data_IF_655727755418
#
_entry.id   IF_655727755418
#
_cell.length_a   1.000
_cell.length_b   1.000
_cell.length_c   1.000
_cell.angle_alpha   90.00
_cell.angle_beta   90.00
_cell.angle_gamma   90.00
#
_symmetry.space_group_name_H-M   'P 1'
#
loop_
_entity.id
_entity.type
_entity.pdbx_description
1 polymer ?
#
# COMPACT_ATOMS: atom_id res chain seq x y z
N UNK A 1 15.47 3.64 -2.35
CA UNK A 1 13.91 3.70 -2.67
C UNK A 1 13.74 4.08 -4.15
N UNK A 2 14.63 5.16 -5.03
CA UNK A 2 14.02 5.25 -5.99
C UNK A 2 14.25 4.25 -7.46
N UNK A 3 15.22 3.20 -6.81
CA UNK A 3 15.40 2.19 -7.63
C UNK A 3 14.24 1.30 -7.67
N UNK A 4 13.42 1.41 -6.33
CA UNK A 4 12.49 -0.01 -6.19
C UNK A 4 11.15 0.85 -7.25
N UNK A 5 11.47 2.46 -7.35
CA UNK A 5 10.43 2.60 -8.72
C UNK A 5 10.34 2.91 -9.99
N UNK A 6 11.55 2.15 -10.60
CA UNK A 6 12.21 2.76 -11.92
C UNK A 6 10.92 1.88 -13.01
N UNK A 7 10.63 0.85 -12.35
CA UNK A 7 9.76 0.21 -13.55
C UNK A 7 8.38 1.03 -13.09
N UNK A 8 8.03 2.17 -12.73
CA UNK A 8 6.48 2.85 -12.69
C UNK A 8 6.22 3.63 -13.60
N UNK A 9 5.41 3.77 -14.46
CA UNK A 9 5.63 4.84 -15.63
C UNK A 9 4.49 6.04 -15.04
N UNK A 10 5.02 6.74 -13.73
CA UNK A 10 4.34 7.58 -13.42
C UNK A 10 3.38 8.40 -14.35
N UNK A 11 3.74 8.46 -15.78
CA UNK A 11 3.30 9.70 -16.44
C UNK A 11 1.95 8.76 -17.15
N UNK A 12 1.82 7.71 -16.88
CA UNK A 12 0.67 6.81 -17.30
C UNK A 12 -0.52 6.81 -15.77
N UNK A 13 -0.25 8.12 -14.68
CA UNK A 13 -0.99 7.99 -13.63
C UNK A 13 -2.31 9.30 -14.34
N UNK A 14 -3.87 8.61 -13.74
CA UNK A 14 -5.01 9.49 -13.79
C UNK A 14 -5.23 10.29 -12.63
N UNK A 15 -5.69 11.12 -12.61
CA UNK A 15 -6.88 11.67 -10.77
C UNK A 15 -7.77 11.07 -11.24
N UNK A 16 -7.98 9.87 -10.48
CA UNK A 16 -9.40 9.01 -9.83
C UNK A 16 -10.61 9.90 -8.92
N UNK A 17 -9.93 10.58 -8.17
CA UNK A 17 -10.68 11.33 -7.25
C UNK A 17 -10.08 12.09 -6.22
N UNK A 18 -10.97 12.55 -4.90
CA UNK A 18 -10.37 13.43 -3.67
C UNK A 18 -11.04 13.11 -2.39
N UNK A 19 -10.50 12.16 -1.64
CA UNK A 19 -11.56 11.88 -0.48
C UNK A 19 -11.10 13.24 1.07
N UNK A 20 -11.92 14.09 1.93
CA UNK A 20 -11.09 14.73 2.69
C UNK A 20 -12.12 14.01 3.77
N UNK A 21 -11.06 14.27 4.79
CA UNK A 21 -11.63 13.75 6.96
C UNK A 21 -11.40 15.15 7.58
N UNK A 22 -12.47 15.44 8.14
CA UNK A 22 -12.25 16.22 9.42
C UNK A 22 -11.88 15.31 10.55
N UNK A 23 -10.49 15.55 11.23
CA UNK A 23 -10.37 14.22 12.21
C UNK A 23 -10.10 15.94 13.42
N UNK A 24 -10.95 15.59 14.60
CA UNK A 24 -11.27 15.86 15.78
C UNK A 24 -9.60 15.58 16.57
N UNK A 25 -8.39 15.35 16.05
CA UNK A 25 -7.42 14.78 17.01
C UNK A 25 -6.27 15.99 16.90
N UNK A 26 -4.94 15.30 17.25
CA UNK A 26 -4.01 16.09 17.23
C UNK A 26 -3.18 14.91 15.85
N UNK A 27 -2.58 16.06 14.95
CA UNK A 27 -1.88 15.13 13.83
C UNK A 27 -1.14 14.29 14.01
N UNK A 28 -0.21 14.35 14.87
CA UNK A 28 0.71 12.97 15.34
C UNK A 28 0.25 12.06 15.71
N UNK A 29 -1.00 12.17 15.82
CA UNK A 29 -1.81 10.85 15.79
C UNK A 29 -2.13 9.66 14.49
N UNK A 30 -2.13 10.87 13.55
CA UNK A 30 -2.73 10.03 12.57
C UNK A 30 -1.23 9.72 12.14
N UNK A 31 -0.21 10.41 12.20
CA UNK A 31 1.10 9.49 11.52
C UNK A 31 1.33 8.47 12.63
N UNK A 32 1.12 8.40 14.19
CA UNK A 32 1.54 7.02 14.80
C UNK A 32 0.21 5.94 14.26
N UNK A 33 -0.55 6.55 13.92
CA UNK A 33 -1.50 5.31 13.51
C UNK A 33 -1.09 4.89 11.86
N UNK A 34 -0.14 5.40 11.48
CA UNK A 34 -0.24 5.15 9.73
C UNK A 34 1.02 4.21 9.63
N UNK A 35 1.98 4.64 10.83
CA UNK A 35 3.55 3.81 10.72
C UNK A 35 3.29 2.41 11.61
N UNK A 36 2.19 2.28 12.62
CA UNK A 36 2.03 0.93 13.38
C UNK A 36 1.12 -0.19 12.90
N UNK A 37 1.75 -1.68 13.18
CA UNK A 37 -0.21 -2.38 12.19
C UNK A 37 -0.87 -3.33 13.10
N UNK A 38 -0.23 -2.85 14.69
CA UNK A 38 -1.15 -3.41 16.01
C UNK A 38 -2.48 -3.43 15.50
N UNK A 39 -3.24 -2.07 15.33
CA UNK A 39 -4.41 -2.23 15.15
C UNK A 39 -5.12 -2.79 14.14
N UNK A 40 -4.55 -3.29 13.43
CA UNK A 40 -5.08 -3.81 11.83
C UNK A 40 -6.20 -4.55 12.01
N UNK A 41 -5.90 -5.88 12.76
CA UNK A 41 -6.69 -6.91 12.99
C UNK A 41 -8.18 -6.52 13.95
N UNK A 42 -8.12 -5.64 14.51
CA UNK A 42 -9.36 -5.27 15.00
C UNK A 42 -10.42 -4.28 14.46
N UNK A 43 -9.48 -3.18 13.95
CA UNK A 43 -10.35 -2.18 13.01
C UNK A 43 -10.21 -1.58 11.42
N UNK A 44 -9.56 -2.75 11.00
CA UNK A 44 -9.78 -2.65 9.26
C UNK A 44 -10.48 -4.28 8.78
N UNK A 45 -11.51 -4.79 9.30
CA UNK A 45 -11.99 -6.13 8.46
C UNK A 45 -11.83 -6.42 7.04
N UNK A 46 -11.93 -5.25 6.49
CA UNK A 46 -11.52 -5.51 4.88
C UNK A 46 -10.45 -5.73 4.19
N UNK A 47 -9.05 -4.91 5.09
CA UNK A 47 -8.20 -5.05 5.20
C UNK A 47 -7.12 -6.13 5.27
N UNK A 48 -8.23 -6.87 6.38
CA UNK A 48 -7.80 -8.28 6.84
C UNK A 48 -8.10 -9.17 5.95
N UNK A 49 -9.10 -9.27 4.81
CA UNK A 49 -9.45 -10.07 3.71
C UNK A 49 -8.48 -9.94 3.03
N UNK A 50 -8.04 -8.79 2.54
CA UNK A 50 -7.04 -8.94 1.03
C UNK A 50 -5.57 -8.97 2.02
N UNK A 51 -4.98 -8.44 2.66
CA UNK A 51 -3.92 -8.51 3.46
C UNK A 51 -3.59 -9.47 5.07
N UNK A 52 -3.97 -10.32 5.22
CA UNK A 52 -3.93 -11.32 6.45
C UNK A 52 -2.70 -11.23 7.20
N UNK A 53 -3.25 -10.95 8.41
CA UNK A 53 -1.66 -10.48 9.81
C UNK A 53 -0.16 -11.26 9.30
N UNK A 54 -0.87 -13.38 9.36
CA UNK A 54 0.27 -14.40 8.63
C UNK A 54 1.30 -13.51 7.45
N UNK A 55 0.65 -13.17 6.74
CA UNK A 55 1.40 -12.83 5.91
C UNK A 55 2.11 -11.64 5.18
N UNK A 56 1.69 -10.59 6.43
CA UNK A 56 2.67 -9.41 6.64
C UNK A 56 4.08 -9.17 6.90
N UNK A 57 4.84 -8.81 6.09
CA UNK A 57 6.44 -8.36 6.37
C UNK A 57 6.42 -7.59 7.01
N UNK A 58 6.90 -7.54 8.43
CA UNK A 58 7.18 -6.36 9.44
C UNK A 58 8.02 -5.13 9.08
N UNK A 59 8.45 -5.07 7.44
CA UNK A 59 9.52 -4.36 7.25
C UNK A 59 11.19 -4.65 6.81
N UNK A 60 11.69 -3.45 5.89
CA UNK A 60 12.71 -3.94 6.03
C UNK A 60 13.54 -2.39 6.17
N UNK A 61 15.38 -2.12 6.65
CA UNK A 61 15.92 -0.98 6.55
C UNK A 61 16.55 -1.36 4.96
N UNK A 62 15.94 -0.27 3.93
CA UNK A 62 16.71 -0.22 2.65
C UNK A 62 18.00 1.24 2.92
N UNK A 63 18.93 0.87 3.33
CA UNK A 63 20.09 2.52 3.49
C UNK A 63 19.68 3.06 4.71
N UNK A 64 18.92 3.89 4.41
CA UNK A 64 17.97 5.20 5.25
C UNK A 64 16.48 5.48 5.68
N UNK A 65 15.75 4.38 4.29
CA UNK A 65 14.29 4.40 4.54
C UNK A 65 14.11 3.10 5.41
N UNK A 66 13.02 2.71 6.07
CA UNK A 66 12.02 1.72 6.66
C UNK A 66 10.94 2.13 5.48
N UNK A 67 10.89 0.98 5.03
CA UNK A 67 10.04 0.49 4.62
C UNK A 67 9.26 -0.74 4.79
N UNK A 68 7.70 -1.06 4.29
CA UNK A 68 7.21 -2.34 4.67
C UNK A 68 6.46 -2.58 3.01
N UNK A 69 6.48 -3.57 2.52
CA UNK A 69 5.39 -3.64 1.09
C UNK A 69 4.74 -4.94 1.19
N UNK A 70 3.94 -4.86 0.73
CA UNK A 70 2.71 -5.79 0.70
C UNK A 70 2.56 -6.95 -0.47
N UNK A 71 2.65 -8.17 -0.94
CA UNK A 71 2.43 -8.60 -2.14
C UNK A 71 1.38 -9.06 -1.95
N UNK A 72 0.29 -9.10 -3.39
CA UNK A 72 -0.88 -9.58 -3.04
C UNK A 72 -0.79 -11.12 -4.50
N UNK A 73 -0.76 -11.62 -4.06
CA UNK A 73 -1.19 -13.35 -4.84
C UNK A 73 -2.30 -13.19 -6.06
N UNK A 74 -3.17 -12.07 -5.87
CA UNK A 74 -4.35 -11.89 -6.71
C UNK A 74 -5.43 -10.69 -6.41
N UNK A 75 -5.63 -10.45 -7.54
CA UNK A 75 -6.18 -9.10 -7.53
C UNK A 75 -7.96 -9.65 -6.93
N UNK A 76 -8.05 -8.28 -6.59
CA UNK A 76 -9.41 -8.04 -6.15
C UNK A 76 -10.40 -6.77 -6.71
N UNK A 77 -11.82 -6.68 -6.46
CA UNK A 77 -12.56 -5.82 -6.84
C UNK A 77 -11.96 -4.64 -5.57
N UNK A 78 -11.39 -4.77 -4.70
CA UNK A 78 -11.25 -3.73 -3.58
C UNK A 78 -9.42 -3.27 -3.61
N UNK A 79 -8.94 -4.10 -4.95
CA UNK A 79 -7.40 -3.37 -5.03
C UNK A 79 -7.18 -3.85 -6.72
N UNK A 80 -7.48 -2.94 -7.80
CA UNK A 80 -6.47 -3.25 -8.81
C UNK A 80 -7.70 -4.35 -9.92
N UNK A 81 -7.89 -4.60 -9.44
CA UNK A 81 -8.92 -5.55 -10.31
C UNK A 81 -10.05 -4.77 -11.01
N UNK A 82 -9.66 -4.81 -12.38
CA UNK A 82 -10.49 -3.86 -13.49
C UNK A 82 -9.50 -2.18 -13.31
N UNK A 83 -8.32 -2.01 -13.01
CA UNK A 83 -7.69 -1.10 -12.92
C UNK A 83 -6.80 -1.19 -13.89
N UNK A 84 -6.02 0.17 -14.47
CA UNK A 84 -4.99 -0.06 -15.29
C UNK A 84 -3.63 0.06 -14.61
N UNK A 85 -2.56 -1.46 -15.13
CA UNK A 85 -1.44 -1.61 -14.59
C UNK A 85 -0.58 -0.48 -15.27
N UNK A 86 0.83 -0.40 -14.57
CA UNK A 86 1.98 -0.04 -15.40
C UNK A 86 2.39 -1.03 -16.53
N UNK A 87 2.19 -0.33 -17.60
CA UNK A 87 2.89 -1.29 -19.08
C UNK A 87 3.91 -2.26 -18.34
N UNK A 88 4.78 -1.35 -17.94
CA UNK A 88 5.84 -1.67 -17.88
C UNK A 88 6.80 -2.70 -16.97
N UNK A 89 5.61 -3.12 -15.47
CA UNK A 89 6.07 -3.63 -14.65
C UNK A 89 5.99 -5.36 -15.13
N UNK A 90 7.10 -6.04 -14.71
CA UNK A 90 6.99 -7.47 -14.44
C UNK A 90 5.56 -7.84 -13.53
N UNK A 91 6.05 -9.25 -13.96
CA UNK A 91 4.49 -9.82 -13.17
C UNK A 91 4.51 -10.26 -11.41
N UNK A 92 5.76 -10.03 -11.19
CA UNK A 92 5.99 -9.78 -9.39
C UNK A 92 5.91 -8.07 -9.46
N UNK A 93 6.41 -7.49 -9.88
CA UNK A 93 6.00 -6.07 -9.98
C UNK A 93 4.95 -5.75 -9.98
N UNK A 94 3.74 -5.98 -10.67
CA UNK A 94 2.63 -5.77 -10.64
C UNK A 94 1.70 -6.30 -9.50
N UNK A 95 2.50 -7.08 -8.79
CA UNK A 95 1.60 -8.17 -7.54
C UNK A 95 1.97 -7.18 -6.42
N UNK A 96 2.63 -6.10 -6.43
CA UNK A 96 3.14 -5.42 -4.89
C UNK A 96 2.88 -4.01 -5.13
N UNK A 97 2.25 -4.02 -3.88
CA UNK A 97 1.80 -2.32 -3.33
C UNK A 97 2.71 -1.46 -3.04
N UNK A 98 3.16 -0.82 -3.96
CA UNK A 98 3.83 0.83 -3.83
C UNK A 98 3.00 1.77 -2.95
#
# INVERSE_FOLDING_TARGET
MFDRTIGYDFSALRWAGKLTFDIKANWKLVYENYVESYHIFTVHPRLMKFAPMNIRWAGEWDRQLFYSDYTFEKYDEGRGDSLPHYPQLSEEGAKRGL
#
